data_IF_645342005099
#
_entry.id   IF_645342005099
#
_cell.length_a   1.000
_cell.length_b   1.000
_cell.length_c   1.000
_cell.angle_alpha   90.00
_cell.angle_beta   90.00
_cell.angle_gamma   90.00
#
_symmetry.space_group_name_H-M   'P 1'
#
loop_
_entity.id
_entity.type
_entity.pdbx_description
1 polymer ?
#
# COMPACT_ATOMS: atom_id res chain seq x y z
N UNK A 1 -4.41 -9.35 9.10
CA UNK A 1 -5.91 -8.39 8.08
C UNK A 1 -5.27 -8.87 6.63
N UNK A 2 -6.28 -8.82 5.72
CA UNK A 2 -6.31 -8.64 4.09
C UNK A 2 -7.70 -7.57 3.88
N UNK A 3 -6.33 -6.24 2.77
CA UNK A 3 -6.99 -5.20 2.31
C UNK A 3 -6.90 -5.70 0.78
N UNK A 4 -7.92 -5.50 0.09
CA UNK A 4 -7.92 -5.97 -1.76
C UNK A 4 -8.14 -4.80 -2.36
N UNK A 5 -7.04 -4.47 -3.28
CA UNK A 5 -7.47 -3.13 -3.96
C UNK A 5 -7.53 -3.58 -5.84
N UNK A 6 -8.78 -3.40 -6.18
CA UNK A 6 -9.40 -4.07 -6.95
C UNK A 6 -8.63 -2.80 -8.57
N UNK A 7 -7.92 -3.33 -9.56
CA UNK A 7 -7.51 -2.92 -10.40
C UNK A 7 -8.58 -2.61 -11.70
N UNK A 8 -8.42 -1.71 -12.30
CA UNK A 8 -9.42 -1.54 -13.80
C UNK A 8 -9.26 -2.17 -14.49
N UNK A 9 -7.72 -2.64 -15.14
CA UNK A 9 -7.23 -3.26 -16.34
C UNK A 9 -6.33 -3.89 -15.67
N UNK A 10 -6.36 -5.63 -15.53
CA UNK A 10 -5.48 -6.51 -15.09
C UNK A 10 -4.18 -6.61 -16.01
N UNK A 11 -3.91 -5.44 -16.54
CA UNK A 11 -2.70 -4.98 -17.26
C UNK A 11 -1.63 -4.48 -15.63
N UNK A 12 -0.24 -5.36 -16.28
CA UNK A 12 0.80 -4.45 -15.05
C UNK A 12 0.84 -2.84 -15.13
N UNK A 13 0.91 -2.30 -13.92
CA UNK A 13 0.80 -1.42 -13.78
C UNK A 13 1.59 -0.61 -12.73
N UNK A 14 2.12 0.29 -12.43
CA UNK A 14 3.00 0.69 -11.82
C UNK A 14 1.83 1.58 -10.61
N UNK A 15 2.11 1.08 -9.22
CA UNK A 15 1.48 1.85 -7.97
C UNK A 15 2.44 1.88 -6.70
N UNK A 16 1.28 3.32 -6.41
CA UNK A 16 2.06 3.85 -5.05
C UNK A 16 1.14 3.48 -3.85
N UNK A 17 1.88 2.79 -2.97
CA UNK A 17 0.87 2.67 -2.10
C UNK A 17 1.65 3.31 -0.35
N UNK A 18 0.77 4.40 0.02
CA UNK A 18 0.50 4.50 1.44
C UNK A 18 0.08 4.41 3.03
N UNK A 19 0.84 3.23 3.42
CA UNK A 19 0.06 3.12 4.99
C UNK A 19 0.53 3.87 6.08
N UNK A 20 -0.70 4.36 6.58
CA UNK A 20 -0.44 5.19 7.87
C UNK A 20 -0.82 3.93 9.16
N UNK A 21 -0.30 4.24 9.90
CA UNK A 21 -0.35 3.48 11.24
C UNK A 21 0.00 4.26 12.77
N UNK A 22 -1.10 4.35 13.41
CA UNK A 22 -0.64 4.93 14.93
C UNK A 22 -1.07 4.41 15.93
N UNK A 23 -0.16 4.42 16.68
CA UNK A 23 0.04 3.01 17.97
C UNK A 23 -0.29 4.22 19.02
N UNK A 24 -1.53 3.94 19.57
CA UNK A 24 -1.94 5.23 20.92
C UNK A 24 -2.39 4.30 22.05
N UNK A 25 -1.93 3.13 21.58
CA UNK A 25 -2.76 2.61 23.58
C UNK A 25 -0.82 2.33 24.07
N UNK A 26 -0.89 2.44 25.48
CA UNK A 26 -0.11 1.89 25.94
C UNK A 26 -0.41 0.95 26.32
N UNK A 27 0.52 0.08 25.59
CA UNK A 27 0.36 -1.64 26.47
C UNK A 27 0.18 -1.61 27.80
N UNK A 28 -0.57 -3.09 28.42
CA UNK A 28 -0.35 -2.68 30.01
C UNK A 28 1.18 -3.23 30.53
N UNK A 29 1.73 -3.82 29.09
CA UNK A 29 2.97 -4.36 28.95
C UNK A 29 4.10 -3.51 28.48
N UNK A 30 4.95 -2.80 29.50
CA UNK A 30 6.59 -2.25 28.39
C UNK A 30 6.94 -2.95 27.76
N UNK A 31 6.92 -4.23 27.82
CA UNK A 31 7.85 -5.07 26.55
C UNK A 31 6.95 -5.18 25.51
N UNK A 32 5.68 -5.22 25.45
CA UNK A 32 4.93 -4.85 24.17
C UNK A 32 5.00 -4.56 22.97
N UNK A 33 5.55 -5.26 21.93
CA UNK A 33 5.93 -4.29 20.32
C UNK A 33 5.01 -4.69 19.91
N UNK A 34 4.83 -3.97 18.31
CA UNK A 34 3.93 -4.03 17.88
C UNK A 34 5.07 -3.90 16.12
N UNK A 35 5.53 -4.95 15.36
CA UNK A 35 5.95 -5.35 14.46
C UNK A 35 5.10 -6.14 13.08
N UNK A 36 4.90 -4.97 12.30
CA UNK A 36 4.05 -5.49 10.64
C UNK A 36 4.81 -5.66 9.53
N UNK A 37 5.09 -6.71 9.25
CA UNK A 37 4.73 -7.43 7.96
C UNK A 37 3.96 -6.89 6.77
N UNK A 38 4.52 -6.19 5.79
CA UNK A 38 3.38 -5.82 4.71
C UNK A 38 3.31 -6.38 3.45
N UNK A 39 2.77 -7.95 3.25
CA UNK A 39 2.80 -8.57 2.04
C UNK A 39 1.99 -7.93 1.02
N UNK A 40 2.62 -8.22 -0.19
CA UNK A 40 2.08 -7.72 -1.73
C UNK A 40 1.84 -9.55 -2.25
N UNK A 41 0.99 -9.98 -2.51
CA UNK A 41 0.08 -11.04 -3.45
C UNK A 41 1.38 -12.30 -2.58
N UNK A 42 0.97 -11.88 -1.02
CA UNK A 42 1.83 -13.22 -0.37
C UNK A 42 3.59 -13.06 -0.12
N UNK A 43 4.18 -11.87 -0.69
CA UNK A 43 5.19 -11.48 -0.61
C UNK A 43 5.37 -9.80 0.27
N UNK A 44 6.70 -10.58 0.94
CA UNK A 44 7.05 -9.60 2.21
C UNK A 44 7.43 -8.62 1.89
N UNK A 45 6.87 -7.30 1.15
CA UNK A 45 7.49 -6.11 0.76
C UNK A 45 8.13 -5.52 1.62
N UNK A 46 7.73 -5.16 3.17
CA UNK A 46 8.26 -4.14 4.18
C UNK A 46 7.97 -4.62 5.41
N UNK A 47 8.86 -4.64 6.69
CA UNK A 47 8.78 -4.50 8.14
C UNK A 47 9.03 -4.08 8.68
N UNK A 48 7.83 -3.36 9.47
CA UNK A 48 8.17 -1.94 10.10
C UNK A 48 7.67 -2.27 11.74
N UNK A 49 8.59 -1.53 12.32
CA UNK A 49 8.23 -1.92 14.02
C UNK A 49 7.47 -0.15 14.08
N UNK A 50 6.48 -0.29 14.79
CA UNK A 50 5.67 0.99 15.50
C UNK A 50 6.21 1.59 16.60
N UNK A 51 6.27 2.83 16.92
CA UNK A 51 6.77 3.54 18.00
C UNK A 51 5.38 3.97 19.04
N UNK A 52 5.35 3.45 20.36
CA UNK A 52 4.10 4.36 20.72
C UNK A 52 3.82 5.83 20.57
N UNK A 53 2.77 6.71 20.78
CA UNK A 53 2.39 7.68 20.30
C UNK A 53 2.77 8.38 18.92
N UNK A 54 3.37 7.29 18.59
CA UNK A 54 3.68 7.44 16.86
C UNK A 54 2.71 7.52 15.67
N UNK A 55 2.61 8.86 14.87
CA UNK A 55 2.47 8.29 13.65
C UNK A 55 3.88 7.74 12.73
N UNK A 56 3.12 6.49 11.83
CA UNK A 56 3.94 6.09 11.29
C UNK A 56 3.77 6.42 9.64
N UNK A 57 3.86 6.54 8.82
CA UNK A 57 3.45 6.42 7.60
C UNK A 57 4.97 5.85 6.64
N UNK A 58 3.95 5.12 6.06
CA UNK A 58 4.99 3.80 5.32
C UNK A 58 4.99 3.33 3.37
N UNK A 59 5.65 4.21 2.87
CA UNK A 59 5.18 4.16 1.39
C UNK A 59 6.30 3.15 0.53
N UNK A 60 4.85 2.64 -0.33
CA UNK A 60 6.00 2.12 -1.42
C UNK A 60 5.80 1.85 -2.43
N UNK A 61 7.02 2.11 -3.56
CA UNK A 61 6.82 2.96 -4.68
C UNK A 61 8.09 2.94 -5.75
N UNK A 62 8.06 2.34 -6.84
CA UNK A 62 7.26 1.96 -7.51
C UNK A 62 6.75 0.40 -6.81
N UNK A 63 5.79 0.08 -7.05
CA UNK A 63 5.52 -1.56 -6.99
C UNK A 63 4.75 -1.68 -8.38
N UNK A 64 5.14 -2.94 -8.91
CA UNK A 64 4.86 -3.42 -10.31
C UNK A 64 3.36 -4.79 -9.44
N UNK A 65 2.49 -4.34 -9.81
CA UNK A 65 0.91 -4.79 -9.39
C UNK A 65 0.70 -5.51 -11.45
N UNK A 66 0.13 -6.44 -11.28
CA UNK A 66 -0.43 -7.36 -11.77
C UNK A 66 -2.26 -7.99 -11.39
N UNK A 67 -2.70 -8.75 -12.75
CA UNK A 67 -3.98 -8.68 -12.67
C UNK A 67 -5.09 -8.05 -12.27
N UNK A 68 -6.33 -8.31 -11.72
CA UNK A 68 -7.14 -7.61 -11.52
C UNK A 68 -7.73 -7.08 -10.13
N UNK A 69 -6.83 -7.75 -9.36
CA UNK A 69 -6.80 -7.53 -7.35
C UNK A 69 -5.56 -7.86 -7.16
N UNK A 70 -5.63 -6.90 -5.93
CA UNK A 70 -4.15 -6.89 -5.21
C UNK A 70 -4.55 -7.57 -3.95
N UNK A 71 -3.63 -8.08 -3.57
CA UNK A 71 -4.16 -8.83 -2.04
C UNK A 71 -2.75 -8.18 -1.48
N UNK A 72 -2.90 -7.38 -0.26
CA UNK A 72 -2.35 -6.83 0.48
C UNK A 72 -2.63 -7.72 2.34
N UNK A 73 -1.77 -8.25 2.57
CA UNK A 73 -1.70 -8.52 3.66
C UNK A 73 -1.05 -7.57 5.06
N UNK A 74 -1.49 -7.54 6.15
CA UNK A 74 -0.78 -6.97 6.95
C UNK A 74 -0.92 -8.80 8.08
N UNK A 75 0.50 -8.56 8.53
CA UNK A 75 0.96 -10.12 9.58
C UNK A 75 1.42 -9.67 10.78
N UNK A 76 1.65 -9.87 11.42
CA UNK A 76 2.24 -10.03 12.70
C UNK A 76 3.50 -10.55 12.38
N UNK A 77 5.16 -9.36 12.55
CA UNK A 77 5.95 -10.64 12.40
C UNK A 77 6.18 -11.33 13.98
N UNK A 78 6.75 -12.64 13.59
CA UNK A 78 7.03 -13.24 14.19
C UNK A 78 8.13 -13.02 15.71
N UNK A 79 8.21 -11.82 16.01
CA UNK A 79 8.88 -10.70 17.02
C UNK A 79 8.04 -9.87 17.63
N UNK A 80 6.58 -10.07 17.13
CA UNK A 80 5.61 -8.70 17.51
C UNK A 80 4.79 -9.54 18.54
N UNK A 81 4.43 -9.19 19.99
CA UNK A 81 3.61 -9.60 20.49
C UNK A 81 1.95 -8.99 20.69
N UNK A 82 2.12 -7.87 19.76
CA UNK A 82 0.58 -7.46 19.14
C UNK A 82 0.26 -7.71 17.80
N UNK A 83 -1.11 -7.56 17.60
CA UNK A 83 -1.33 -8.13 15.95
C UNK A 83 -1.30 -6.57 15.43
N UNK A 84 -1.59 -6.87 13.92
CA UNK A 84 -1.45 -5.78 13.10
C UNK A 84 -2.29 -4.64 13.54
N UNK A 85 -2.22 -3.37 13.87
CA UNK A 85 -3.21 -2.32 13.39
C UNK A 85 -2.79 -1.97 12.34
N UNK A 86 -3.97 -0.93 11.70
CA UNK A 86 -3.58 0.52 10.41
C UNK A 86 -4.71 1.29 10.40
N UNK A 87 -4.18 2.61 10.54
CA UNK A 87 -5.20 3.53 10.13
C UNK A 87 -6.02 3.98 9.18
N UNK A 88 -5.05 4.25 7.97
CA UNK A 88 -5.58 4.07 6.46
C UNK A 88 -4.29 3.61 5.65
N UNK A 89 -4.98 3.37 4.18
CA UNK A 89 -4.00 2.98 3.19
C UNK A 89 -4.45 4.06 2.04
N UNK A 90 -3.54 4.39 1.59
CA UNK A 90 -3.77 5.27 -0.30
C UNK A 90 -3.58 4.18 -1.25
N UNK A 91 -3.62 4.34 -2.06
CA UNK A 91 -3.40 3.33 -3.36
C UNK A 91 -4.05 4.43 -4.79
N UNK A 92 -2.63 4.72 -5.33
CA UNK A 92 -2.27 5.02 -6.51
C UNK A 92 -2.39 4.19 -7.61
N UNK A 93 -2.83 4.01 -8.42
CA UNK A 93 -2.32 3.45 -9.95
C UNK A 93 -1.68 4.42 -11.06
N UNK A 94 -0.66 4.04 -11.47
CA UNK A 94 -0.33 4.89 -13.00
C UNK A 94 -0.59 3.96 -14.06
N UNK A 95 -1.80 4.57 -14.75
CA UNK A 95 -1.73 3.84 -16.20
C UNK A 95 -0.72 5.01 -17.05
N UNK A 96 -0.15 4.41 -18.20
CA UNK A 96 0.44 5.04 -19.21
C UNK A 96 -0.40 5.12 -20.51
N UNK A 97 -1.06 6.62 -20.80
CA UNK A 97 -2.28 6.53 -21.63
C UNK A 97 -1.82 6.86 -22.96
N UNK A 98 -1.31 5.57 -23.81
CA UNK A 98 -0.96 5.77 -25.06
C UNK A 98 -1.93 6.70 -25.92
N UNK A 99 -1.97 8.21 -26.12
CA UNK A 99 -2.75 8.68 -26.99
C UNK A 99 -2.24 8.45 -28.56
N UNK A 100 -4.15 7.74 -28.78
CA UNK A 100 -4.09 7.26 -30.32
C UNK A 100 -3.73 8.74 -31.11
N UNK A 101 -2.35 8.65 -31.94
CA UNK A 101 -2.36 9.65 -32.59
C UNK A 101 -3.27 9.74 -33.84
N UNK A 102 -4.64 10.34 -33.93
CA UNK A 102 -4.18 11.40 -35.37
C UNK A 102 -3.11 11.71 -35.96
N UNK A 103 -3.13 11.00 -36.77
CA UNK A 103 -2.15 11.83 -37.93
C UNK A 103 -1.39 12.99 -38.01
N UNK A 104 -0.45 13.38 -37.15
CA UNK A 104 0.25 14.47 -37.34
C UNK A 104 1.27 14.87 -36.21
N UNK A 105 1.91 15.20 -36.09
CA UNK A 105 3.29 16.04 -35.18
C UNK A 105 4.10 15.24 -33.78
N UNK A 106 4.80 15.17 -33.19
CA UNK A 106 5.35 14.37 -32.35
C UNK A 106 4.47 15.04 -31.03
N UNK A 107 4.36 14.18 -29.94
CA UNK A 107 3.98 14.73 -28.50
C UNK A 107 4.23 13.25 -27.27
N UNK A 108 4.75 14.10 -26.36
CA UNK A 108 5.31 12.79 -25.73
C UNK A 108 3.90 12.57 -24.75
N UNK A 109 4.32 11.36 -25.01
CA UNK A 109 2.93 10.81 -24.18
C UNK A 109 2.84 10.64 -22.72
N UNK A 110 1.13 11.09 -22.44
CA UNK A 110 1.15 11.77 -21.05
C UNK A 110 0.88 10.36 -20.00
N UNK A 111 1.58 11.05 -19.08
CA UNK A 111 1.43 9.94 -17.66
C UNK A 111 0.29 10.13 -17.00
N UNK A 112 -0.92 9.60 -16.82
CA UNK A 112 -1.50 9.77 -15.47
C UNK A 112 -1.78 9.01 -14.88
N UNK A 113 -1.97 9.87 -13.20
CA UNK A 113 -2.13 8.85 -11.98
C UNK A 113 -3.70 8.73 -11.53
N UNK A 114 -4.01 7.65 -11.69
CA UNK A 114 -5.40 7.56 -11.44
C UNK A 114 -5.50 7.31 -10.01
N UNK A 115 -6.67 7.88 -8.60
CA UNK A 115 -6.91 7.34 -7.41
C UNK A 115 -7.66 5.59 -7.87
N UNK A 116 -7.21 4.85 -7.32
CA UNK A 116 -7.51 2.99 -7.72
C UNK A 116 -8.22 3.15 -6.27
N UNK A 117 -7.97 2.92 -5.12
CA UNK A 117 -8.86 3.08 -4.35
C UNK A 117 -8.02 4.13 -2.72
N UNK A 118 -9.44 4.57 -1.84
CA UNK A 118 -8.45 4.66 -0.17
C UNK A 118 -9.42 4.17 0.53
N UNK A 119 -8.82 3.71 1.55
CA UNK A 119 -9.63 2.78 2.21
C UNK A 119 -9.04 3.82 3.92
N UNK A 120 -10.14 3.50 4.77
CA UNK A 120 -9.88 4.29 5.75
C UNK A 120 -10.90 3.75 6.87
N UNK A 121 -9.88 2.69 7.69
CA UNK A 121 -10.20 1.92 8.58
C UNK A 121 -10.47 2.70 10.25
N UNK A 122 -11.54 2.87 10.87
CA UNK A 122 -11.88 3.32 11.99
C UNK A 122 -11.19 2.07 13.10
#
# INVERSE_FOLDING_TARGET
>A
MILTLDLQDGTPQAAFLAFYFTESTASCDPDDIRIIDIHINGQIMKTVSLDLAKCTVITLYPISVVGPTINITLGPNQKSTLPPLIGAMEAFTRKDVQETSGSGGGGGGGRHWIISSLYIAF
#
